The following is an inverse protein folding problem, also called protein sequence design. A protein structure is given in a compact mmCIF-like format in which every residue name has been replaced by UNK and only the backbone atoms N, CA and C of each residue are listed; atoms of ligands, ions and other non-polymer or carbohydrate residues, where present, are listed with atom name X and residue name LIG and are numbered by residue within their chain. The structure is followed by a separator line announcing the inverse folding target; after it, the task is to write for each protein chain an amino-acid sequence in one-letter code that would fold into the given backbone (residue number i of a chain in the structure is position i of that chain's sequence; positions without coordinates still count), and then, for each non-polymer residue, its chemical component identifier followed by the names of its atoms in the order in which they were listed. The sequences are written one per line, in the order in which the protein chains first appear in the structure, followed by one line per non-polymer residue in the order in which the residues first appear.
data_IF_951388271574
#
_entry.id   IF_951388271574
#
_cell.length_a   1.000
_cell.length_b   1.000
_cell.length_c   1.000
_cell.angle_alpha   90.00
_cell.angle_beta   90.00
_cell.angle_gamma   90.00
#
_symmetry.space_group_name_H-M   'P 1'
#
loop_
_entity.id
_entity.type
_entity.pdbx_description
1 polymer ?
#
# COMPACT_ATOMS: atom_id res chain seq x y z
N UNK A 1 14.70 10.71 1.61
CA UNK A 1 14.28 11.78 2.87
C UNK A 1 15.33 12.62 3.35
N UNK A 2 15.63 14.19 3.43
CA UNK A 2 16.28 14.84 3.34
C UNK A 2 17.18 15.58 4.53
N UNK A 3 15.75 15.42 5.66
CA UNK A 3 16.06 15.21 6.82
C UNK A 3 15.96 14.29 7.55
N UNK A 4 16.41 13.53 8.00
CA UNK A 4 16.08 12.00 8.81
C UNK A 4 15.62 12.11 10.15
N UNK A 5 16.92 13.25 10.88
CA UNK A 5 16.96 13.52 12.36
C UNK A 5 15.43 14.50 12.65
N UNK A 6 14.97 15.20 11.41
CA UNK A 6 13.07 15.64 11.63
C UNK A 6 12.11 14.16 11.81
N UNK A 7 12.11 13.49 11.22
CA UNK A 7 11.52 12.81 11.18
C UNK A 7 10.30 12.31 12.45
N UNK A 8 11.61 12.08 13.92
CA UNK A 8 10.85 11.62 14.74
C UNK A 8 9.96 12.56 15.97
N UNK A 9 10.79 13.54 15.32
CA UNK A 9 9.41 14.70 15.54
C UNK A 9 8.41 15.38 15.06
N UNK A 10 7.62 14.52 13.82
CA UNK A 10 6.72 15.05 13.68
C UNK A 10 6.07 14.36 13.79
N UNK A 11 4.30 14.53 13.86
CA UNK A 11 3.64 14.06 14.40
C UNK A 11 2.79 13.20 13.01
N UNK A 12 2.73 11.81 13.58
CA UNK A 12 2.05 10.85 12.13
C UNK A 12 1.27 10.14 13.07
N UNK A 13 0.50 9.52 11.96
CA UNK A 13 -0.70 8.61 12.43
C UNK A 13 -0.38 6.99 13.02
N UNK A 14 0.80 6.20 12.69
CA UNK A 14 1.52 5.24 13.58
C UNK A 14 1.90 5.44 14.61
N UNK A 15 2.11 6.52 14.43
CA UNK A 15 3.22 6.86 16.03
C UNK A 15 2.06 7.71 17.12
N UNK A 16 1.19 8.25 16.72
CA UNK A 16 -0.14 8.16 17.45
C UNK A 16 -1.20 6.92 17.76
N UNK A 17 -1.18 6.51 17.01
CA UNK A 17 -1.70 4.75 17.55
C UNK A 17 -0.74 3.78 18.12
N UNK A 18 0.52 3.92 17.71
CA UNK A 18 1.57 3.28 18.92
C UNK A 18 1.16 3.91 20.05
N UNK A 19 1.24 5.02 20.36
CA UNK A 19 1.42 5.09 21.51
C UNK A 19 -0.25 5.52 22.52
N UNK A 20 -1.12 5.01 21.65
CA UNK A 20 -2.47 4.54 21.83
C UNK A 20 -2.67 3.06 22.33
N UNK A 21 -1.36 2.27 21.90
CA UNK A 21 -1.34 0.71 22.45
C UNK A 21 -1.19 0.27 21.18
N UNK A 22 -2.31 0.50 20.28
CA UNK A 22 -1.70 0.15 18.83
C UNK A 22 -0.68 -0.83 18.65
N UNK A 23 -1.22 -1.90 17.97
CA UNK A 23 0.37 -3.06 17.15
C UNK A 23 0.37 -2.49 15.86
N UNK A 24 1.08 -1.98 15.48
CA UNK A 24 1.21 -1.79 14.00
C UNK A 24 2.26 -2.71 12.96
N UNK A 25 1.52 -3.07 11.96
CA UNK A 25 2.21 -3.97 11.22
C UNK A 25 1.94 -3.12 9.16
N UNK A 26 3.30 -3.31 8.74
CA UNK A 26 2.73 -2.72 7.30
C UNK A 26 3.17 -3.82 6.10
N UNK A 27 2.40 -4.00 5.08
CA UNK A 27 2.17 -4.59 4.08
C UNK A 27 2.85 -4.05 2.49
N UNK A 28 3.43 -4.62 2.13
CA UNK A 28 4.26 -4.05 0.54
C UNK A 28 4.63 -5.49 -0.31
N UNK A 29 4.32 -5.31 -1.06
CA UNK A 29 4.89 -6.36 -2.10
C UNK A 29 6.13 -6.02 -3.22
N UNK A 30 6.60 -5.17 -2.64
CA UNK A 30 7.83 -4.53 -3.29
C UNK A 30 9.05 -4.48 -2.13
N UNK A 31 10.01 -3.69 -2.61
CA UNK A 31 11.68 -3.84 -1.53
C UNK A 31 10.89 -2.29 -0.70
N UNK A 32 11.16 -2.84 0.83
CA UNK A 32 10.61 -1.58 1.62
C UNK A 32 11.80 -0.69 1.98
N UNK A 33 13.37 -1.08 1.34
CA UNK A 33 14.48 -0.40 1.37
C UNK A 33 14.48 0.53 0.24
N UNK A 34 13.83 0.57 -0.39
CA UNK A 34 13.61 1.82 -1.59
C UNK A 34 13.20 3.10 -0.95
N UNK A 35 14.04 3.95 -1.24
CA UNK A 35 14.45 5.04 -1.36
C UNK A 35 13.76 5.89 0.38
N UNK A 36 14.59 4.19 0.88
CA UNK A 36 14.87 4.82 2.73
C UNK A 36 13.24 4.53 3.38
N UNK A 37 12.33 3.94 2.74
CA UNK A 37 10.94 3.74 3.32
C UNK A 37 10.82 3.00 4.43
N UNK A 38 11.69 1.72 4.81
CA UNK A 38 11.76 1.01 5.92
C UNK A 38 12.08 1.72 7.22
N UNK A 39 13.23 2.54 6.68
CA UNK A 39 13.71 3.85 8.19
C UNK A 39 12.69 4.56 8.23
N UNK A 40 11.92 5.26 7.49
CA UNK A 40 10.68 6.01 8.16
C UNK A 40 9.66 5.47 9.11
N UNK A 41 9.12 3.80 8.37
CA UNK A 41 8.11 3.07 8.92
C UNK A 41 8.72 2.61 10.51
N UNK A 42 9.99 2.42 10.53
CA UNK A 42 10.56 2.10 11.64
C UNK A 42 10.35 3.31 13.04
N UNK A 43 10.88 4.64 12.38
CA UNK A 43 11.12 5.52 12.73
C UNK A 43 9.16 6.00 13.15
N UNK A 44 8.70 5.50 12.62
CA UNK A 44 7.12 6.05 12.52
C UNK A 44 6.41 4.92 14.10
N UNK A 45 7.41 4.21 14.10
CA UNK A 45 6.94 3.26 15.47
C UNK A 45 6.47 1.35 14.86
N UNK A 46 6.77 1.05 13.39
CA UNK A 46 6.07 0.20 12.84
C UNK A 46 7.12 -0.73 12.51
N UNK A 47 7.25 -1.59 13.69
CA UNK A 47 8.34 -2.58 13.72
C UNK A 47 8.30 -3.88 12.65
N UNK A 48 7.24 -4.19 13.00
CA UNK A 48 6.16 -5.68 11.71
C UNK A 48 6.81 -4.63 10.39
N UNK A 49 7.50 -5.14 9.59
CA UNK A 49 7.59 -5.38 7.86
C UNK A 49 7.36 -6.07 6.77
N UNK A 50 6.21 -6.51 6.13
CA UNK A 50 6.37 -7.42 5.58
C UNK A 50 6.76 -7.01 3.83
N UNK A 51 7.31 -7.37 3.37
CA UNK A 51 8.10 -6.96 1.99
C UNK A 51 8.37 -7.85 0.88
N UNK A 52 9.33 -7.06 -0.32
CA UNK A 52 9.54 -8.94 -1.47
C UNK A 52 10.21 -9.73 -0.52
N UNK A 53 11.00 -9.71 0.64
CA UNK A 53 11.66 -10.78 1.03
C UNK A 53 10.86 -11.47 1.63
N UNK A 54 9.75 -11.40 1.91
CA UNK A 54 8.80 -11.86 2.92
C UNK A 54 7.99 -13.10 2.25
N UNK A 55 8.38 -12.68 0.54
CA UNK A 55 6.95 -13.56 -0.62
C UNK A 55 8.39 -14.97 -1.10
N UNK A 56 7.49 -15.80 -1.55
CA UNK A 56 8.66 -16.94 -2.44
C UNK A 56 9.40 -16.27 -3.80
N UNK A 57 10.07 -16.02 -4.08
CA UNK A 57 10.82 -15.71 -5.59
C UNK A 57 9.30 -16.16 -6.75
N UNK A 58 8.75 -17.19 -6.61
CA UNK A 58 7.88 -17.54 -7.70
C UNK A 58 6.68 -16.56 -7.73
N UNK A 59 6.44 -15.75 -7.22
CA UNK A 59 5.34 -14.81 -6.26
C UNK A 59 5.77 -13.28 -6.66
N UNK A 60 6.72 -13.08 -6.76
CA UNK A 60 7.98 -11.45 -6.72
C UNK A 60 7.47 -11.72 -8.72
N UNK A 61 6.47 -11.59 -9.19
CA UNK A 61 6.06 -11.42 -10.42
C UNK A 61 6.05 -10.22 -11.37
N UNK A 62 5.55 -8.64 -10.87
CA UNK A 62 6.01 -8.06 -10.67
C UNK A 62 6.92 -6.99 -10.64
N UNK A 63 7.36 -6.09 -11.52
CA UNK A 63 8.49 -5.45 -11.49
C UNK A 63 8.45 -4.86 -10.32
N UNK A 64 7.71 -4.13 -9.31
CA UNK A 64 7.86 -4.04 -8.11
C UNK A 64 7.87 -4.97 -6.63
N UNK A 65 7.87 -6.43 -7.40
CA UNK A 65 8.16 -7.67 -6.48
C UNK A 65 7.02 -8.64 -6.57
N UNK A 66 5.73 -8.64 -5.45
CA UNK A 66 4.97 -9.56 -5.32
C UNK A 66 3.19 -8.41 -5.71
N UNK A 67 2.59 -8.82 -6.72
CA UNK A 67 1.73 -8.25 -7.01
C UNK A 67 0.42 -8.32 -6.25
N UNK A 68 -0.79 -6.99 -6.11
CA UNK A 68 -1.45 -7.20 -5.02
C UNK A 68 -2.40 -8.11 -4.66
N UNK A 69 -2.82 -8.69 -5.70
CA UNK A 69 -3.84 -9.76 -5.05
C UNK A 69 -2.52 -11.16 -4.19
N UNK A 70 -1.46 -10.89 -4.46
CA UNK A 70 -0.24 -12.01 -3.40
C UNK A 70 -0.33 -10.97 -2.09
N UNK A 71 -0.05 -9.62 -1.96
CA UNK A 71 -0.17 -8.83 -1.24
C UNK A 71 -1.05 -9.42 -0.09
N UNK A 72 -2.39 -9.08 -1.02
CA UNK A 72 -3.85 -9.56 -0.15
C UNK A 72 -4.00 -10.54 0.49
N UNK A 73 -3.76 -11.53 -0.92
CA UNK A 73 -4.16 -13.13 0.19
C UNK A 73 -2.73 -13.57 1.42
N UNK A 74 -1.68 -12.61 1.54
CA UNK A 74 -0.48 -12.91 2.64
C UNK A 74 -1.37 -12.26 3.90
N UNK A 75 -1.76 -10.96 3.30
CA UNK A 75 -2.45 -10.26 4.92
C UNK A 75 -3.44 -11.28 4.99
N UNK A 76 -4.71 -11.71 4.30
CA UNK A 76 -5.95 -12.46 4.68
C UNK A 76 -5.04 -13.71 5.69
N UNK A 77 -4.22 -14.44 4.97
CA UNK A 77 -3.23 -15.62 5.81
C UNK A 77 -2.71 -15.41 6.86
N UNK A 78 -2.23 -13.96 7.10
CA UNK A 78 -1.94 -13.61 8.35
C UNK A 78 -3.01 -13.16 9.64
N UNK A 79 -4.00 -12.52 8.90
CA UNK A 79 -5.08 -12.27 9.70
C UNK A 79 -6.05 -13.67 10.09
N UNK A 80 -5.64 -14.46 9.81
CA UNK A 80 -6.56 -16.10 9.87
C UNK A 80 -6.07 -16.72 10.84
N UNK A 81 -4.73 -17.16 10.78
CA UNK A 81 -3.71 -17.61 11.18
C UNK A 81 -2.70 -17.28 12.59
N UNK A 82 -2.74 -16.07 11.93
CA UNK A 82 -2.04 -15.56 13.57
C UNK A 82 -2.92 -14.97 14.51
N UNK A 83 -3.35 -14.93 15.84
CA UNK A 83 -3.71 -14.11 17.16
C UNK A 83 -3.56 -13.08 16.73
N UNK A 84 -4.59 -12.16 16.43
CA UNK A 84 -4.58 -10.51 16.23
C UNK A 84 -4.49 -9.88 17.66
N UNK A 85 -3.50 -9.34 17.82
CA UNK A 85 -3.10 -8.35 19.44
C UNK A 85 -4.25 -6.75 18.96
N UNK A 86 -5.06 -6.83 19.81
CA UNK A 86 -5.64 -5.78 19.52
C UNK A 86 -5.76 -4.75 20.39
N UNK A 87 -5.91 -3.75 20.34
CA UNK A 87 -5.78 -3.13 19.14
C UNK A 87 -4.91 -3.43 17.95
N UNK A 88 -5.49 -3.31 16.58
CA UNK A 88 -4.10 -2.97 15.65
C UNK A 88 -4.51 -1.80 14.73
N UNK A 89 -3.62 -2.21 13.92
CA UNK A 89 -3.27 -1.06 12.40
C UNK A 89 -2.24 -1.60 11.80
N UNK A 90 -3.32 -2.26 10.39
CA UNK A 90 -2.34 -2.86 9.10
C UNK A 90 -2.51 -1.87 8.24
N UNK A 91 -1.15 -1.17 7.72
CA UNK A 91 -0.87 -0.42 6.37
C UNK A 91 -0.35 -1.24 5.61
N UNK A 92 -1.44 -1.32 4.00
CA UNK A 92 -1.24 -1.81 3.08
C UNK A 92 -1.07 -1.27 2.05
N UNK A 93 0.14 -0.90 1.20
CA UNK A 93 0.36 -0.61 0.39
C UNK A 93 0.49 -1.05 -1.30
N UNK A 94 -0.16 -0.65 -2.14
CA UNK A 94 -0.25 -1.70 -3.38
C UNK A 94 0.52 -1.03 -4.14
N UNK A 95 0.92 -1.57 -5.50
CA UNK A 95 1.99 -1.17 -6.30
C UNK A 95 1.52 -1.63 -7.78
N UNK A 96 0.81 -2.49 -7.87
CA UNK A 96 0.79 -2.34 -9.36
C UNK A 96 -0.16 -1.97 -10.44
N UNK A 97 -0.62 -0.89 -9.87
CA UNK A 97 -0.99 0.14 -10.08
C UNK A 97 -0.46 1.39 -10.97
N UNK A 98 1.12 1.17 -10.69
CA UNK A 98 2.31 1.98 -11.20
C UNK A 98 3.14 1.77 -12.32
N UNK A 99 3.35 1.79 -12.69
CA UNK A 99 4.60 1.83 -14.24
C UNK A 99 5.48 0.49 -14.00
N UNK A 100 5.59 -0.60 -14.46
CA UNK A 100 4.89 -0.34 -16.31
C UNK A 100 3.49 -1.02 -15.98
N UNK A 101 2.84 -0.77 -15.14
CA UNK A 101 1.10 -1.19 -15.62
C UNK A 101 1.01 -2.80 -15.87
N UNK A 102 1.58 -3.52 -15.75
CA UNK A 102 2.00 -4.99 -16.11
C UNK A 102 1.41 -5.30 -14.86
N UNK A 103 -0.20 -6.41 -15.56
CA UNK A 103 -1.05 -6.97 -14.34
C UNK A 103 -1.17 -8.40 -14.99
N UNK A 104 -1.66 -9.00 -13.55
CA UNK A 104 -1.99 -10.79 -14.55
C UNK A 104 -3.57 -10.71 -14.78
N UNK A 105 -3.76 -9.81 -15.54
CA UNK A 105 -5.72 -9.00 -15.66
C UNK A 105 -5.40 -8.55 -16.63
N UNK A 106 -6.52 -9.11 -17.71
CA UNK A 106 -7.24 -8.11 -18.72
C UNK A 106 -8.37 -7.66 -19.12
N UNK A 107 -8.64 -6.25 -18.63
CA UNK A 107 -10.42 -6.26 -18.45
C UNK A 107 -10.69 -5.54 -19.77
N UNK A 108 -9.77 -4.29 -19.63
CA UNK A 108 -9.53 -3.15 -20.54
C UNK A 108 -8.32 -2.77 -21.46
N UNK A 109 -8.91 -1.92 -22.41
CA UNK A 109 -7.47 -1.91 -23.54
C UNK A 109 -6.50 -0.88 -23.08
N UNK A 110 -6.45 -0.31 -22.61
CA UNK A 110 -6.03 0.52 -21.75
C UNK A 110 -5.09 0.20 -20.95
N UNK A 111 -4.07 -0.02 -20.81
CA UNK A 111 -2.61 -0.20 -19.64
C UNK A 111 -3.09 0.50 -18.36
N UNK A 112 -3.16 1.46 -18.43
CA UNK A 112 -3.00 2.28 -17.03
C UNK A 112 -4.55 2.27 -16.39
N UNK A 113 -5.80 2.00 -17.04
CA UNK A 113 -7.02 1.64 -16.49
C UNK A 113 -7.25 0.22 -16.17
N UNK A 114 -6.57 -0.02 -16.92
CA UNK A 114 -6.74 -2.17 -16.91
C UNK A 114 -5.85 -2.24 -15.44
N UNK A 115 -4.64 -1.90 -15.06
CA UNK A 115 -3.88 -1.94 -14.01
C UNK A 115 -4.23 -1.02 -12.66
N UNK A 116 -4.88 -0.16 -12.53
CA UNK A 116 -6.25 0.41 -11.75
C UNK A 116 -7.52 -0.43 -11.43
N UNK A 117 -7.95 -1.17 -12.72
CA UNK A 117 -9.44 -1.92 -12.60
C UNK A 117 -8.59 -3.41 -11.77
N UNK A 118 -7.62 -3.59 -12.38
CA UNK A 118 -6.85 -4.81 -11.15
C UNK A 118 -6.61 -4.44 -9.75
N UNK A 119 -5.75 -3.44 -9.66
CA UNK A 119 -5.37 -2.99 -7.88
C UNK A 119 -7.55 -2.87 -7.40
N UNK A 120 -8.03 -2.25 -7.84
CA UNK A 120 -9.21 -2.09 -7.52
C UNK A 120 -10.11 -3.52 -7.04
N UNK A 121 -9.75 -4.09 -7.87
CA UNK A 121 -10.74 -5.89 -8.11
C UNK A 121 -10.08 -6.42 -6.40
N UNK A 122 -8.49 -6.44 -6.32
CA UNK A 122 -7.94 -6.85 -5.39
C UNK A 122 -8.38 -6.23 -4.10
N UNK A 123 -8.51 -5.05 -3.80
CA UNK A 123 -9.36 -4.35 -3.07
C UNK A 123 -10.08 -5.06 -2.42
N UNK A 124 -11.35 -5.16 -3.58
CA UNK A 124 -12.62 -5.61 -3.35
C UNK A 124 -12.84 -6.95 -2.98
N UNK A 125 -12.08 -8.08 -3.37
CA UNK A 125 -11.89 -9.30 -2.92
C UNK A 125 -11.51 -9.32 -1.49
N UNK A 126 -10.66 -8.88 -0.94
CA UNK A 126 -10.00 -8.67 0.21
C UNK A 126 -11.15 -7.81 0.91
N UNK A 127 -11.41 -7.46 0.98
CA UNK A 127 -13.04 -6.67 1.55
C UNK A 127 -13.63 -7.48 1.87
N UNK A 128 -14.28 -8.58 0.54
CA UNK A 128 -15.55 -9.17 0.94
C UNK A 128 -14.84 -10.62 1.69
N UNK A 129 -13.52 -11.19 1.45
CA UNK A 129 -13.11 -11.95 2.76
C UNK A 129 -13.06 -12.13 3.66
N UNK A 130 -12.90 -10.23 3.90
CA UNK A 130 -12.43 -10.10 5.51
C UNK A 130 -14.11 -9.27 6.14
N UNK A 131 -14.64 -9.28 5.27
CA UNK A 131 -16.59 -9.58 5.55
C UNK A 131 -16.86 -11.08 6.55
N UNK A 132 -16.23 -11.88 6.22
CA UNK A 132 -16.76 -13.13 6.42
C UNK A 132 -15.68 -13.19 7.83
N UNK A 133 -14.92 -12.54 8.05
CA UNK A 133 -14.04 -12.63 9.62
C UNK A 133 -14.90 -11.97 10.60
N UNK A 134 -14.53 -12.35 11.97
CA UNK A 134 -15.54 -11.72 13.03
C UNK A 134 -14.71 -10.96 13.20
N UNK A 135 -13.53 -10.09 12.68
CA UNK A 135 -13.01 -8.66 12.71
C UNK A 135 -13.57 -7.44 12.13
N UNK A 136 -14.73 -7.94 11.08
CA UNK A 136 -15.13 -7.03 10.75
C UNK A 136 -16.15 -5.94 11.32
N UNK A 137 -16.44 -6.52 12.30
CA UNK A 137 -17.65 -5.67 13.02
C UNK A 137 -16.60 -4.49 13.93
N UNK A 138 -15.34 -4.65 13.83
CA UNK A 138 -14.68 -3.68 14.83
C UNK A 138 -13.63 -3.09 14.24
N UNK A 139 -13.70 -2.77 12.79
CA UNK A 139 -12.93 -2.90 11.58
C UNK A 139 -13.25 -1.59 10.90
N UNK A 140 -12.08 -0.52 10.90
CA UNK A 140 -12.24 0.66 10.05
C UNK A 140 -11.50 0.22 9.17
N UNK A 141 -12.04 0.63 7.76
CA UNK A 141 -11.12 0.57 6.40
C UNK A 141 -11.21 2.25 5.64
N UNK A 142 -9.73 2.70 5.85
CA UNK A 142 -9.47 4.03 5.34
C UNK A 142 -9.04 3.61 3.89
N UNK A 143 -9.61 4.14 2.93
CA UNK A 143 -8.93 3.89 1.87
C UNK A 143 -7.81 5.78 1.12
N UNK A 144 -6.57 5.63 0.87
CA UNK A 144 -5.76 6.68 0.65
C UNK A 144 -4.98 6.49 -0.81
N UNK A 145 -5.65 7.43 -2.03
CA UNK A 145 -4.76 7.57 -2.51
C UNK A 145 -3.15 8.47 -2.16
N UNK A 146 -2.23 8.26 -2.73
CA UNK A 146 -0.73 8.56 -2.64
C UNK A 146 -0.40 9.61 -3.40
N UNK A 147 -1.10 9.55 -4.68
CA UNK A 147 -1.38 10.46 -5.54
C UNK A 147 -1.98 9.84 -6.45
N UNK A 148 -2.19 11.06 -7.95
CA UNK A 148 -2.67 10.98 -8.63
C UNK A 148 -2.18 10.44 -9.92
N UNK A 149 -2.32 9.83 -11.01
CA UNK A 149 -1.79 9.44 -12.06
C UNK A 149 -1.87 10.22 -13.05
N UNK A 150 -0.25 10.44 -13.05
CA UNK A 150 0.15 11.28 -14.12
C UNK A 150 -0.11 10.40 -15.48
N UNK A 151 -0.84 10.86 -15.94
CA UNK A 151 -0.65 10.68 -18.01
C UNK A 151 0.55 11.59 -18.19
N UNK A 152 1.19 11.43 -18.94
CA UNK A 152 2.10 12.50 -19.61
C UNK A 152 1.22 13.93 -20.34
N UNK A 153 -0.11 13.73 -21.31
CA UNK A 153 -1.25 14.42 -21.34
C UNK A 153 -1.56 15.51 -20.62
N UNK A 154 -1.85 14.94 -19.12
CA UNK A 154 -2.36 15.48 -17.69
C UNK A 154 -1.17 16.56 -16.89
N UNK A 155 0.37 16.58 -17.16
CA UNK A 155 1.08 16.99 -16.88
C UNK A 155 0.78 18.49 -18.28
N UNK A 156 0.95 18.07 -19.06
CA UNK A 156 1.10 19.20 -19.94
C UNK A 156 -0.13 20.37 -20.33
N UNK A 157 -1.23 19.49 -20.00
CA UNK A 157 -2.40 20.37 -19.45
C UNK A 157 -2.47 21.34 -18.30
N UNK A 158 -1.40 21.06 -17.55
CA UNK A 158 -1.72 21.79 -16.12
C UNK A 158 -0.74 22.64 -16.32
N UNK A 159 0.60 22.81 -16.67
CA UNK A 159 1.34 23.46 -17.43
C UNK A 159 0.96 24.86 -17.94
N UNK A 160 0.51 24.61 -19.23
CA UNK A 160 -0.21 25.28 -19.60
C UNK A 160 -1.34 26.56 -18.85
N UNK A 161 -2.45 25.87 -18.16
CA UNK A 161 -3.25 26.50 -16.79
C UNK A 161 -2.54 27.41 -16.44
N UNK A 162 -1.30 26.89 -15.87
CA UNK A 162 -0.38 27.98 -14.72
C UNK A 162 0.42 28.74 -15.60
N UNK A 163 0.59 28.94 -16.70
CA UNK A 163 1.05 30.49 -17.57
C UNK A 163 0.22 31.22 -18.19
N UNK A 164 -1.15 30.79 -17.94
CA UNK A 164 -1.79 31.89 -18.77
C UNK A 164 -2.77 32.69 -17.54
N UNK A 165 -2.53 32.27 -16.27
CA UNK A 165 -2.67 33.18 -14.60
C UNK A 165 -1.58 33.98 -14.57
N UNK A 166 -0.84 34.38 -15.19
CA UNK A 166 0.52 35.17 -14.88
C UNK A 166 0.05 36.45 -16.05
#
# INVERSE_FOLDING_TARGET
MKYPEKTDKLPSIPRSLKNAGYNLEYYYGGDADFTNMRSYLVSSGIEKIISDKDFPLSERTGKWGAQDHVLFQRLMKDLKEEKQKEPFLKLVQTSSSHEPFEVPFHRLDDKILNSFAYADSCVGDFVKQYQETPLWKNTLFVLVPDHQGASVSYTHLRAHETEADL
#
